data_IF_438463439755
#
_entry.id   IF_438463439755
#
_cell.length_a   1.000
_cell.length_b   1.000
_cell.length_c   1.000
_cell.angle_alpha   90.00
_cell.angle_beta   90.00
_cell.angle_gamma   90.00
#
_symmetry.space_group_name_H-M   'P 1'
#
loop_
_entity.id
_entity.type
_entity.pdbx_description
1 polymer ?
#
# COMPACT_ATOMS: atom_id res chain seq x y z
N UNK A 1 -7.64 31.97 -20.30
CA UNK A 1 -6.08 32.32 -20.63
C UNK A 1 -5.32 31.87 -19.82
N UNK A 2 -4.18 31.04 -20.69
CA UNK A 2 -3.16 31.13 -19.69
C UNK A 2 -2.26 32.63 -20.48
N UNK A 3 -1.87 33.24 -19.08
CA UNK A 3 -1.10 34.43 -19.32
C UNK A 3 0.11 34.29 -19.48
N UNK A 4 1.40 34.78 -19.83
CA UNK A 4 3.04 34.63 -19.62
C UNK A 4 3.68 34.59 -18.66
N UNK A 5 2.45 35.06 -16.91
CA UNK A 5 3.27 34.65 -15.87
C UNK A 5 2.69 33.45 -15.60
N UNK A 6 1.79 32.88 -15.49
CA UNK A 6 1.18 31.62 -15.35
C UNK A 6 2.69 30.29 -16.17
N UNK A 7 3.25 31.01 -17.40
CA UNK A 7 3.84 30.16 -18.35
C UNK A 7 5.61 29.87 -17.45
N UNK A 8 5.51 31.19 -17.34
CA UNK A 8 6.71 31.06 -16.81
C UNK A 8 6.96 30.67 -15.01
N UNK A 9 6.09 31.14 -14.30
CA UNK A 9 6.09 30.36 -12.54
C UNK A 9 6.46 29.04 -13.07
N UNK A 10 5.13 28.30 -14.22
CA UNK A 10 5.17 27.39 -14.14
C UNK A 10 6.45 26.34 -14.56
N UNK A 11 7.40 27.18 -15.42
CA UNK A 11 8.61 26.47 -16.26
C UNK A 11 9.33 26.31 -15.11
N UNK A 12 9.32 27.32 -13.82
CA UNK A 12 10.55 27.20 -12.80
C UNK A 12 9.84 25.84 -11.88
N UNK A 13 8.62 26.21 -11.67
CA UNK A 13 8.18 25.27 -10.85
C UNK A 13 8.52 23.46 -11.10
N UNK A 14 8.36 23.35 -12.81
CA UNK A 14 8.98 22.45 -13.40
C UNK A 14 9.93 21.50 -12.92
N UNK A 15 10.61 22.50 -13.60
CA UNK A 15 12.01 22.50 -13.36
C UNK A 15 12.77 21.85 -12.08
N UNK A 16 12.42 22.64 -11.13
CA UNK A 16 12.84 22.61 -9.64
C UNK A 16 12.16 20.84 -9.16
N UNK A 17 11.03 20.43 -9.60
CA UNK A 17 10.11 19.06 -9.52
C UNK A 17 11.10 18.20 -9.90
N UNK A 18 12.05 18.30 -11.16
CA UNK A 18 12.10 17.45 -11.99
C UNK A 18 13.63 17.27 -11.25
N UNK A 19 14.09 18.47 -11.13
CA UNK A 19 15.29 18.37 -10.28
C UNK A 19 15.77 17.61 -9.06
N UNK A 20 14.50 17.99 -8.09
CA UNK A 20 14.12 17.84 -6.86
C UNK A 20 13.93 15.96 -7.09
N UNK A 21 12.99 15.40 -7.95
CA UNK A 21 12.57 14.06 -7.92
C UNK A 21 13.73 13.22 -8.50
N UNK A 22 14.58 13.27 -9.38
CA UNK A 22 16.02 13.11 -9.99
C UNK A 22 16.51 13.02 -8.43
N UNK A 23 17.28 13.80 -7.57
CA UNK A 23 17.74 13.98 -6.81
C UNK A 23 17.32 13.01 -5.20
N UNK A 24 16.04 13.14 -5.32
CA UNK A 24 15.88 12.05 -3.95
C UNK A 24 15.61 10.51 -4.70
N UNK A 25 15.35 10.46 -5.62
CA UNK A 25 15.18 9.12 -6.30
C UNK A 25 16.85 8.54 -6.35
N UNK A 26 17.78 9.32 -6.77
CA UNK A 26 18.98 8.60 -7.20
C UNK A 26 19.45 8.43 -5.18
N UNK A 27 19.12 9.21 -4.24
CA UNK A 27 19.40 8.96 -3.04
C UNK A 27 18.53 7.78 -2.58
N UNK A 28 17.85 7.26 -2.57
CA UNK A 28 16.78 6.33 -2.51
C UNK A 28 17.40 5.07 -3.31
N UNK A 29 18.04 5.41 -4.54
CA UNK A 29 18.50 4.26 -5.50
C UNK A 29 20.35 3.55 -4.58
N UNK A 30 20.84 4.78 -4.12
CA UNK A 30 21.44 4.77 -3.30
C UNK A 30 21.81 3.63 -1.73
N UNK A 31 20.18 4.16 -1.40
CA UNK A 31 19.73 3.40 -0.40
C UNK A 31 19.34 2.10 -0.58
N UNK A 32 19.19 1.56 -1.67
CA UNK A 32 18.86 0.20 -1.90
C UNK A 32 19.69 -0.20 -2.98
N UNK A 33 21.22 0.33 -2.74
CA UNK A 33 22.28 -0.74 -3.52
C UNK A 33 22.56 -1.34 -2.40
N UNK A 34 22.49 -1.34 -1.27
CA UNK A 34 22.85 -2.20 -0.39
C UNK A 34 21.67 -3.31 -0.29
N UNK A 35 21.13 -3.37 -0.01
CA UNK A 35 20.08 -4.48 -0.87
C UNK A 35 20.38 -5.11 -1.93
N UNK A 36 20.10 -4.63 -3.21
CA UNK A 36 20.91 -5.41 -4.05
C UNK A 36 21.93 -6.37 -3.87
N UNK A 37 23.01 -5.64 -3.21
CA UNK A 37 24.18 -6.39 -3.29
C UNK A 37 24.01 -7.95 -1.76
N UNK A 38 23.06 -7.37 -1.25
CA UNK A 38 22.40 -8.65 -0.37
C UNK A 38 21.85 -9.75 -1.05
N UNK A 39 21.16 -9.27 -2.01
CA UNK A 39 20.19 -9.85 -2.89
C UNK A 39 21.64 -10.99 -4.12
N UNK A 40 22.49 -10.31 -4.47
CA UNK A 40 23.67 -10.75 -5.23
C UNK A 40 24.53 -12.00 -4.71
N UNK A 41 24.88 -11.86 -3.50
CA UNK A 41 25.36 -12.25 -2.44
C UNK A 41 24.53 -13.90 -2.08
N UNK A 42 23.08 -13.84 -1.77
CA UNK A 42 22.61 -14.64 -1.24
C UNK A 42 21.88 -15.35 -2.62
N UNK A 43 22.53 -14.76 -4.35
CA UNK A 43 22.00 -15.90 -5.50
C UNK A 43 20.98 -15.73 -5.58
N UNK A 44 20.10 -15.08 -5.17
CA UNK A 44 18.75 -13.90 -5.25
C UNK A 44 18.36 -13.36 -6.83
N UNK A 45 19.93 -12.60 -7.10
CA UNK A 45 19.57 -12.04 -7.99
C UNK A 45 20.59 -11.96 -9.02
N UNK A 46 20.67 -12.52 -10.05
CA UNK A 46 21.66 -12.69 -11.45
C UNK A 46 22.16 -11.17 -11.63
N UNK A 47 23.71 -11.15 -12.00
CA UNK A 47 23.94 -9.87 -12.28
C UNK A 47 23.19 -9.17 -13.85
N UNK A 48 22.69 -10.29 -14.57
CA UNK A 48 21.93 -9.81 -15.91
C UNK A 48 20.56 -9.31 -15.61
N UNK A 49 19.78 -9.46 -13.90
CA UNK A 49 19.06 -9.36 -13.22
C UNK A 49 18.60 -7.47 -12.94
N UNK A 50 20.08 -7.40 -12.37
CA UNK A 50 20.40 -6.42 -11.88
C UNK A 50 19.48 -5.22 -12.02
N UNK A 51 19.11 -4.39 -13.96
CA UNK A 51 18.87 -3.60 -14.04
C UNK A 51 17.61 -3.57 -14.53
N UNK A 52 16.88 -5.02 -14.40
CA UNK A 52 15.28 -5.39 -14.70
C UNK A 52 14.64 -4.87 -13.34
N UNK A 53 15.35 -5.11 -12.23
CA UNK A 53 15.13 -5.03 -10.54
C UNK A 53 15.14 -3.16 -9.98
N UNK A 54 16.00 -2.48 -10.92
CA UNK A 54 16.12 -1.39 -10.38
C UNK A 54 15.09 -0.34 -11.46
N UNK A 55 14.77 -0.74 -12.73
CA UNK A 55 13.76 -0.58 -12.80
C UNK A 55 12.09 -0.50 -12.65
N UNK A 56 12.19 -1.76 -12.37
CA UNK A 56 10.54 -2.00 -11.13
C UNK A 56 10.89 -1.23 -9.74
N UNK A 57 11.80 -1.08 -9.38
CA UNK A 57 11.63 -0.24 -8.30
C UNK A 57 11.64 1.37 -8.92
N UNK A 58 11.68 1.90 -9.67
CA UNK A 58 11.42 3.62 -10.18
C UNK A 58 10.03 3.89 -9.65
N UNK A 59 8.95 3.14 -10.03
CA UNK A 59 7.88 3.66 -9.85
C UNK A 59 7.52 3.46 -8.26
N UNK A 60 8.29 2.95 -7.10
CA UNK A 60 8.04 3.12 -5.88
C UNK A 60 8.74 4.41 -5.63
N UNK A 61 9.54 4.22 -5.65
CA UNK A 61 10.26 5.87 -5.85
C UNK A 61 9.83 6.90 -6.10
N UNK A 62 9.18 7.08 -7.50
CA UNK A 62 8.34 8.48 -8.21
C UNK A 62 7.30 8.41 -7.03
N UNK A 63 6.56 7.64 -6.50
CA UNK A 63 5.54 7.65 -5.89
C UNK A 63 6.01 8.16 -4.24
N UNK A 64 6.52 7.91 -3.68
CA UNK A 64 7.65 7.89 -2.58
C UNK A 64 7.90 9.43 -2.41
N UNK A 65 8.39 9.87 -3.02
CA UNK A 65 9.83 11.13 -3.54
C UNK A 65 8.42 12.11 -4.13
N UNK A 66 7.57 11.72 -4.60
CA UNK A 66 6.77 13.23 -6.05
C UNK A 66 6.23 13.94 -4.29
N UNK A 67 5.49 13.62 -3.10
CA UNK A 67 5.17 14.87 -2.27
C UNK A 67 6.15 15.86 -1.78
N UNK A 68 7.15 15.37 -1.83
CA UNK A 68 8.72 15.96 -1.12
C UNK A 68 9.29 16.83 -2.36
N UNK A 69 9.10 16.10 -3.45
CA UNK A 69 9.60 17.23 -4.80
C UNK A 69 8.15 17.70 -5.06
N UNK A 70 7.30 18.18 -4.83
CA UNK A 70 6.43 19.04 -5.26
C UNK A 70 6.69 20.43 -4.41
N UNK A 71 6.75 19.58 -2.46
CA UNK A 71 7.06 20.59 -2.21
C UNK A 71 8.08 21.80 -2.11
N UNK A 72 9.11 20.95 -2.14
CA UNK A 72 10.14 21.90 -2.58
C UNK A 72 10.61 22.46 -3.79
N UNK A 73 9.80 22.07 -4.66
CA UNK A 73 9.76 22.51 -6.07
C UNK A 73 9.22 24.24 -5.70
N UNK A 74 7.88 23.89 -4.94
CA UNK A 74 7.10 24.98 -4.55
C UNK A 74 7.73 26.44 -3.83
N UNK A 75 8.46 25.91 -2.87
CA UNK A 75 9.82 26.19 -1.64
C UNK A 75 10.51 27.47 -2.78
N UNK A 76 11.48 26.83 -3.86
CA UNK A 76 12.57 26.99 -4.08
C UNK A 76 11.80 27.85 -5.20
N UNK A 77 10.76 27.55 -5.84
CA UNK A 77 9.99 28.58 -6.88
C UNK A 77 10.29 30.14 -6.18
N UNK A 78 9.11 29.90 -5.11
CA UNK A 78 8.54 31.41 -4.54
C UNK A 78 10.16 32.19 -3.91
N UNK A 79 10.85 30.85 -3.35
CA UNK A 79 11.98 32.17 -2.95
C UNK A 79 12.52 32.35 -4.17
N UNK A 80 13.09 31.93 -5.21
CA UNK A 80 13.97 32.44 -6.03
C UNK A 80 13.17 33.79 -6.50
N UNK A 81 11.83 33.58 -6.78
CA UNK A 81 10.96 34.71 -7.52
C UNK A 81 11.00 36.06 -6.12
N UNK A 82 10.78 35.73 -4.81
CA UNK A 82 10.53 36.73 -3.76
C UNK A 82 12.03 37.14 -4.11
N UNK A 83 13.32 36.45 -3.75
CA UNK A 83 14.55 37.47 -3.87
C UNK A 83 15.05 38.16 -5.21
N UNK A 84 14.33 37.83 -6.33
CA UNK A 84 14.68 38.91 -7.18
C UNK A 84 13.56 39.80 -7.49
N UNK A 85 12.47 39.77 -6.14
CA UNK A 85 11.67 41.09 -5.88
C UNK A 85 10.22 40.59 -6.96
N UNK A 86 10.44 39.87 -7.42
CA UNK A 86 9.08 39.90 -8.59
C UNK A 86 7.84 39.24 -7.94
N UNK A 87 7.75 38.69 -6.82
CA UNK A 87 6.51 38.68 -5.82
C UNK A 87 6.37 39.68 -5.44
N UNK A 88 7.32 40.81 -5.04
CA UNK A 88 6.76 42.29 -3.98
C UNK A 88 6.18 42.88 -5.51
N UNK A 89 6.45 43.04 -6.34
CA UNK A 89 6.06 43.78 -8.08
C UNK A 89 4.69 43.54 -8.33
N UNK A 90 4.84 41.74 -8.21
CA UNK A 90 3.43 41.45 -8.69
C UNK A 90 2.52 41.47 -7.38
N UNK A 91 2.68 41.99 -6.46
CA UNK A 91 1.73 42.21 -5.16
C UNK A 91 1.17 43.95 -5.58
N UNK A 92 2.49 45.09 -5.60
CA UNK A 92 2.19 46.20 -5.55
C UNK A 92 1.72 46.33 -6.58
N UNK A 93 1.52 45.59 -8.19
CA UNK A 93 0.80 45.71 -9.34
C UNK A 93 -0.66 45.59 -8.97
N UNK A 94 -1.12 44.75 -7.72
CA UNK A 94 -2.69 44.29 -7.18
C UNK A 94 -3.06 43.08 -7.42
N UNK A 95 -1.96 42.19 -7.89
CA UNK A 95 -2.34 40.69 -7.77
C UNK A 95 -2.29 39.93 -6.93
N UNK A 96 -3.10 39.63 -6.61
CA UNK A 96 -3.49 38.26 -5.32
C UNK A 96 -2.50 37.12 -5.34
N UNK A 97 -2.02 36.97 -4.45
CA UNK A 97 -0.92 35.67 -4.48
C UNK A 97 -0.96 34.42 -4.28
N UNK A 98 -2.61 34.32 -3.96
CA UNK A 98 -3.26 33.22 -4.62
C UNK A 98 -3.31 32.91 -6.40
N UNK A 99 -3.77 34.05 -6.79
CA UNK A 99 -3.27 33.89 -8.80
C UNK A 99 -1.79 33.86 -9.03
N UNK A 100 -0.90 34.36 -8.21
CA UNK A 100 0.72 33.84 -8.35
C UNK A 100 0.70 32.68 -8.46
N UNK A 101 0.41 31.82 -7.63
CA UNK A 101 0.33 30.32 -7.01
C UNK A 101 -0.26 28.89 -7.85
N UNK A 102 -2.00 29.92 -8.67
CA UNK A 102 -2.52 29.17 -9.21
C UNK A 102 -2.14 28.09 -10.16
N UNK A 103 -0.99 28.70 -11.13
CA UNK A 103 -0.57 27.62 -11.97
C UNK A 103 0.77 26.72 -11.51
N UNK A 104 1.40 26.61 -10.25
CA UNK A 104 2.12 25.75 -9.90
C UNK A 104 0.96 24.50 -8.89
N UNK A 105 -0.18 25.30 -9.01
CA UNK A 105 -1.16 24.25 -7.93
C UNK A 105 -1.85 23.31 -9.28
N UNK A 106 -2.17 24.08 -10.07
CA UNK A 106 -2.55 23.17 -11.05
C UNK A 106 -1.89 22.26 -11.23
N UNK A 107 -0.65 22.38 -11.58
CA UNK A 107 0.31 21.38 -11.91
C UNK A 107 0.90 20.29 -10.70
N UNK A 108 0.79 20.67 -9.20
CA UNK A 108 1.23 19.73 -8.03
C UNK A 108 -0.47 18.76 -8.60
N UNK A 109 -1.51 19.17 -8.73
CA UNK A 109 -2.85 18.25 -8.92
C UNK A 109 -2.60 17.25 -9.55
N UNK A 110 -1.93 17.63 -11.22
CA UNK A 110 -1.94 17.12 -12.53
C UNK A 110 -1.04 16.02 -11.71
N UNK A 111 0.38 16.36 -11.21
CA UNK A 111 0.87 15.25 -10.55
C UNK A 111 0.26 14.72 -9.53
N UNK A 112 -0.34 14.80 -8.94
CA UNK A 112 -1.06 13.76 -8.20
C UNK A 112 -1.83 12.60 -8.71
N UNK A 113 -2.42 13.29 -9.65
CA UNK A 113 -3.17 12.33 -10.57
C UNK A 113 -2.37 11.34 -11.34
N UNK A 114 -1.06 11.94 -11.71
CA UNK A 114 0.25 10.61 -12.39
C UNK A 114 0.68 9.68 -11.46
N UNK A 115 0.48 10.12 -9.36
CA UNK A 115 1.01 9.45 -8.78
C UNK A 115 -0.33 8.31 -8.59
N UNK A 116 -1.26 8.82 -8.45
CA UNK A 116 -2.55 7.79 -8.36
C UNK A 116 -2.30 6.77 -9.93
N UNK A 117 -2.09 6.83 -10.99
CA UNK A 117 -2.42 6.27 -12.02
C UNK A 117 -1.38 5.40 -11.76
N UNK A 118 0.25 5.66 -11.35
CA UNK A 118 1.51 5.01 -11.77
C UNK A 118 1.03 3.61 -10.35
N UNK A 119 0.59 4.58 -8.78
CA UNK A 119 0.18 3.77 -8.23
C UNK A 119 -0.67 2.41 -8.08
N UNK A 120 -1.42 2.65 -8.95
CA UNK A 120 -3.00 1.85 -8.99
C UNK A 120 -2.58 0.50 -10.45
N UNK A 121 -1.79 1.37 -11.24
CA UNK A 121 -1.67 0.17 -12.82
C UNK A 121 -0.26 -0.43 -13.02
N UNK A 122 1.09 0.90 -12.94
CA UNK A 122 2.47 0.29 -12.40
C UNK A 122 2.88 -0.38 -11.35
N UNK A 123 2.93 0.17 -10.29
CA UNK A 123 3.24 -0.19 -9.46
C UNK A 123 3.03 -1.64 -8.61
N UNK A 124 1.60 -2.17 -8.41
CA UNK A 124 1.32 -3.22 -8.41
C UNK A 124 1.58 -4.29 -9.18
N UNK A 125 2.21 -4.03 -9.98
CA UNK A 125 2.54 -5.12 -11.68
C UNK A 125 4.45 -4.86 -10.95
N UNK A 126 5.05 -4.08 -11.10
CA UNK A 126 6.45 -3.89 -10.29
C UNK A 126 6.99 -4.33 -9.31
N UNK A 127 5.99 -4.38 -8.13
CA UNK A 127 5.83 -4.94 -7.01
C UNK A 127 5.86 -6.67 -7.37
N UNK A 128 5.16 -6.97 -7.84
CA UNK A 128 5.21 -8.37 -8.21
C UNK A 128 6.32 -8.60 -8.02
N UNK A 129 7.06 -8.39 -9.41
CA UNK A 129 7.95 -8.72 -10.24
C UNK A 129 9.09 -8.69 -8.91
N UNK A 130 9.37 -7.63 -7.81
CA UNK A 130 10.66 -7.18 -7.20
C UNK A 130 10.38 -8.54 -6.24
N UNK A 131 9.14 -9.15 -5.99
CA UNK A 131 8.48 -9.88 -4.92
C UNK A 131 9.14 -11.16 -5.60
N UNK A 132 9.40 -11.84 -6.48
CA UNK A 132 9.76 -12.30 -7.59
C UNK A 132 11.27 -12.77 -6.79
N UNK A 133 12.04 -11.69 -7.68
CA UNK A 133 13.59 -11.30 -7.03
C UNK A 133 13.91 -11.98 -5.80
N UNK A 134 13.01 -11.07 -4.88
CA UNK A 134 13.05 -11.68 -3.10
C UNK A 134 13.06 -12.77 -2.67
N UNK A 135 12.94 -13.90 -3.70
CA UNK A 135 12.38 -15.03 -3.21
C UNK A 135 13.18 -16.16 -1.63
N UNK A 136 12.12 -15.95 -0.78
CA UNK A 136 12.25 -16.48 0.49
C UNK A 136 12.48 -15.29 1.49
N UNK A 137 12.76 -13.98 1.29
CA UNK A 137 12.54 -12.80 2.19
C UNK A 137 11.27 -12.01 1.91
N UNK A 138 10.04 -12.98 2.53
CA UNK A 138 8.99 -12.16 2.87
C UNK A 138 9.08 -11.03 4.12
N UNK A 139 8.60 -9.96 3.58
CA UNK A 139 8.92 -8.73 4.57
C UNK A 139 8.68 -10.17 6.27
N UNK A 140 9.37 -9.87 7.49
CA UNK A 140 8.65 -10.43 8.55
C UNK A 140 7.28 -10.15 8.81
N UNK A 141 6.97 -9.09 8.42
CA UNK A 141 5.31 -8.57 8.47
C UNK A 141 4.55 -9.52 7.50
N UNK A 142 4.90 -10.33 7.00
CA UNK A 142 4.22 -10.94 5.55
C UNK A 142 4.57 -12.27 5.73
N UNK A 143 5.73 -12.86 6.56
CA UNK A 143 5.56 -14.32 6.77
C UNK A 143 4.65 -14.95 6.72
N UNK A 144 4.47 -15.68 6.17
CA UNK A 144 2.66 -16.77 6.43
C UNK A 144 3.15 -17.55 7.78
N UNK A 145 2.25 -17.29 8.59
CA UNK A 145 2.73 -18.07 9.75
C UNK A 145 2.80 -19.31 9.82
N UNK A 146 3.48 -19.86 10.51
CA UNK A 146 3.95 -21.48 10.32
C UNK A 146 2.71 -22.74 10.99
N UNK A 147 1.97 -22.05 11.50
CA UNK A 147 0.63 -22.18 12.31
C UNK A 147 0.20 -21.24 12.32
N UNK A 148 -1.37 -21.72 11.62
CA UNK A 148 -2.50 -20.70 11.96
C UNK A 148 -3.47 -21.35 12.90
N UNK A 149 -4.27 -20.94 13.75
CA UNK A 149 -5.24 -20.92 14.70
C UNK A 149 -6.31 -20.64 14.03
N UNK A 150 -7.76 -21.49 14.15
CA UNK A 150 -9.07 -20.97 13.72
C UNK A 150 -8.60 -20.97 11.84
N UNK A 151 -8.39 -21.83 11.57
CA UNK A 151 -8.03 -21.79 10.16
C UNK A 151 -9.45 -22.52 9.62
N UNK A 152 -10.05 -21.20 8.74
CA UNK A 152 -11.09 -21.46 7.86
C UNK A 152 -10.82 -21.50 5.86
N UNK A 153 -11.17 -22.51 4.96
CA UNK A 153 -11.35 -22.37 3.85
C UNK A 153 -12.53 -23.01 3.47
N UNK A 154 -12.75 -22.47 2.25
CA UNK A 154 -13.92 -22.75 1.01
C UNK A 154 -13.58 -22.94 -0.42
N UNK A 155 -13.20 -24.53 -0.10
CA UNK A 155 -12.88 -24.82 -1.60
C UNK A 155 -14.41 -24.69 -2.60
N UNK A 156 -14.75 -23.65 -3.48
CA UNK A 156 -15.81 -22.84 -3.79
C UNK A 156 -16.39 -23.84 -5.10
N UNK A 157 -15.07 -24.56 -5.59
CA UNK A 157 -15.21 -25.32 -7.04
C UNK A 157 -16.08 -26.81 -6.51
N UNK A 158 -15.33 -27.49 -5.52
CA UNK A 158 -15.76 -28.98 -5.24
C UNK A 158 -16.73 -28.57 -3.93
N UNK A 159 -17.43 -27.58 -3.45
CA UNK A 159 -18.34 -27.38 -2.70
C UNK A 159 -17.90 -27.64 -1.12
N UNK A 160 -16.69 -27.52 -0.74
CA UNK A 160 -15.92 -28.39 0.61
C UNK A 160 -15.67 -26.73 1.49
N UNK A 161 -16.43 -27.14 2.62
CA UNK A 161 -15.77 -25.99 3.75
C UNK A 161 -14.80 -26.56 4.45
N UNK A 162 -13.92 -26.59 4.90
CA UNK A 162 -12.91 -26.63 5.98
C UNK A 162 -12.84 -25.66 7.51
N UNK A 163 -12.81 -26.01 8.09
CA UNK A 163 -12.57 -25.48 9.81
C UNK A 163 -11.57 -26.63 10.53
N UNK A 164 -10.42 -25.87 10.75
CA UNK A 164 -9.51 -26.47 11.53
C UNK A 164 -9.20 -25.51 12.77
N UNK A 165 -8.79 -26.44 14.38
CA UNK A 165 -8.42 -25.23 15.08
C UNK A 165 -7.03 -24.72 14.70
N UNK A 166 -6.00 -26.04 14.03
CA UNK A 166 -4.46 -25.30 13.97
C UNK A 166 -4.59 -26.28 12.39
N UNK A 167 -3.36 -25.50 12.51
CA UNK A 167 -2.83 -26.58 10.94
C UNK A 167 -1.13 -25.65 11.02
N UNK A 168 -0.45 -26.44 10.42
CA UNK A 168 0.93 -26.35 10.21
C UNK A 168 1.34 -26.78 9.04
N UNK A 169 1.96 -25.53 8.24
CA UNK A 169 2.09 -25.59 6.82
C UNK A 169 3.21 -26.64 6.88
N UNK A 170 4.41 -26.30 7.61
CA UNK A 170 5.42 -26.80 6.97
C UNK A 170 5.11 -28.35 7.39
N UNK A 171 4.75 -28.60 8.87
CA UNK A 171 4.38 -30.51 8.96
C UNK A 171 3.15 -30.91 8.40
N UNK A 172 2.58 -30.20 6.86
CA UNK A 172 1.53 -30.36 6.61
C UNK A 172 0.16 -30.71 7.80
N UNK A 173 -0.19 -30.73 9.26
CA UNK A 173 -0.36 -31.69 10.22
C UNK A 173 -1.33 -30.29 10.56
N UNK A 174 -2.52 -30.94 10.63
CA UNK A 174 -3.51 -30.44 11.20
C UNK A 174 -4.34 -30.38 12.22
N UNK A 175 -5.49 -30.06 13.45
CA UNK A 175 -5.66 -30.35 14.29
C UNK A 175 -7.07 -30.06 14.70
N UNK A 176 -7.91 -30.74 15.07
CA UNK A 176 -9.74 -30.25 15.24
C UNK A 176 -9.96 -30.10 14.39
N UNK A 177 -10.42 -31.11 13.20
CA UNK A 177 -10.82 -30.59 11.60
C UNK A 177 -11.97 -31.00 11.55
N UNK A 178 -13.17 -30.13 11.36
CA UNK A 178 -13.89 -30.23 10.18
C UNK A 178 -14.37 -30.03 9.21
N UNK A 179 -14.66 -30.83 8.20
CA UNK A 179 -14.85 -30.42 7.27
C UNK A 179 -15.93 -31.05 6.39
N UNK A 180 -17.37 -29.91 6.25
CA UNK A 180 -18.33 -30.02 6.01
C UNK A 180 -18.63 -29.81 4.25
N UNK A 181 -19.04 -30.68 3.16
CA UNK A 181 -19.63 -30.81 2.12
C UNK A 181 -21.19 -30.49 2.10
N UNK A 182 -20.81 -29.63 0.93
CA UNK A 182 -22.53 -29.06 0.63
C UNK A 182 -22.80 -29.39 -0.62
N UNK A 183 -23.83 -30.07 -1.33
CA UNK A 183 -24.89 -30.07 -2.47
C UNK A 183 -24.70 -29.03 -3.32
N UNK A 184 -25.73 -28.06 -4.25
CA UNK A 184 -24.86 -27.20 -4.86
C UNK A 184 -25.70 -26.07 -3.98
N UNK A 185 -26.11 -25.85 -3.11
CA UNK A 185 -25.54 -24.51 -2.67
C UNK A 185 -25.00 -24.36 -1.04
N UNK A 186 -24.68 -23.90 -0.55
CA UNK A 186 -23.95 -23.31 0.66
C UNK A 186 -24.50 -23.60 2.23
N UNK A 187 -26.05 -23.32 1.82
CA UNK A 187 -27.21 -23.64 2.66
C UNK A 187 -27.05 -25.32 3.26
N UNK A 188 -27.37 -26.44 2.65
CA UNK A 188 -27.63 -27.57 2.22
C UNK A 188 -26.54 -28.32 2.89
N UNK A 189 -25.71 -28.94 4.27
CA UNK A 189 -24.48 -29.78 4.15
C UNK A 189 -25.27 -31.36 4.29
N UNK A 190 -24.11 -32.25 3.21
CA UNK A 190 -24.44 -33.18 2.47
C UNK A 190 -24.19 -34.21 4.01
N UNK A 191 -22.43 -33.75 3.89
CA UNK A 191 -21.72 -34.97 4.63
C UNK A 191 -20.73 -34.07 5.74
N UNK A 192 -20.53 -34.58 7.29
CA UNK A 192 -20.02 -33.59 8.04
C UNK A 192 -18.75 -34.69 8.54
N UNK A 193 -17.58 -34.60 8.44
CA UNK A 193 -16.39 -35.35 8.93
C UNK A 193 -15.45 -34.67 9.75
N UNK A 194 -15.38 -35.03 11.11
CA UNK A 194 -15.34 -34.73 12.19
C UNK A 194 -13.53 -35.10 12.25
N UNK A 195 -12.46 -34.87 12.52
CA UNK A 195 -11.45 -35.74 12.64
C UNK A 195 -10.64 -34.62 13.69
N UNK A 196 -10.06 -35.57 14.89
CA UNK A 196 -9.61 -35.43 15.75
C UNK A 196 -7.93 -34.51 15.11
N UNK A 197 -7.39 -35.00 13.63
CA UNK A 197 -5.86 -34.98 13.05
C UNK A 197 -5.72 -35.34 12.21
N UNK A 198 -5.24 -34.18 11.02
CA UNK A 198 -5.17 -34.96 9.72
C UNK A 198 -3.42 -34.53 9.73
N UNK A 199 -3.10 -35.30 8.50
CA UNK A 199 -2.14 -34.84 8.28
C UNK A 199 -2.09 -35.03 6.31
N UNK A 200 -0.88 -33.91 5.72
CA UNK A 200 -1.50 -33.59 4.09
C UNK A 200 -0.36 -34.71 3.60
N UNK A 201 -0.36 -35.50 3.19
CA UNK A 201 0.32 -36.60 2.45
C UNK A 201 0.99 -35.44 0.55
N UNK A 202 2.29 -35.24 1.16
CA UNK A 202 2.39 -34.38 -0.81
C UNK A 202 3.01 -35.27 -1.45
N UNK A 203 3.07 -36.64 -1.28
CA UNK A 203 3.56 -37.83 -2.71
C UNK A 203 2.07 -38.15 -3.11
N UNK A 204 1.03 -38.26 -2.45
CA UNK A 204 -0.32 -38.35 -2.83
C UNK A 204 -1.08 -37.53 -2.91
N UNK A 205 -0.84 -36.48 -2.57
CA UNK A 205 -1.64 -34.73 -2.84
C UNK A 205 -2.64 -34.95 -1.81
N UNK A 206 -2.92 -35.39 -0.94
CA UNK A 206 -4.10 -35.77 -0.21
C UNK A 206 -4.28 -35.87 1.54
N UNK A 207 -5.33 -35.40 2.12
CA UNK A 207 -5.03 -35.53 3.27
C UNK A 207 -5.49 -36.60 4.06
N UNK A 208 -5.24 -36.90 4.74
CA UNK A 208 -5.18 -38.67 5.70
C UNK A 208 -5.51 -38.08 6.88
N UNK A 209 -6.77 -38.44 7.23
CA UNK A 209 -7.87 -37.96 8.68
C UNK A 209 -7.43 -39.06 9.33
N UNK A 210 -7.24 -39.01 10.87
CA UNK A 210 -7.19 -39.53 11.68
C UNK A 210 -8.30 -39.50 13.13
N UNK A 211 -9.10 -40.65 13.40
CA UNK A 211 -9.83 -40.64 14.24
C UNK A 211 -11.06 -39.48 13.67
N UNK A 212 -11.47 -40.03 12.91
CA UNK A 212 -12.97 -39.49 11.78
C UNK A 212 -13.92 -40.30 12.44
N UNK A 213 -14.76 -39.35 12.46
CA UNK A 213 -16.40 -39.26 12.54
C UNK A 213 -16.70 -38.53 11.22
N UNK A 214 -17.91 -39.39 10.44
CA UNK A 214 -18.48 -39.33 9.66
C UNK A 214 -19.77 -38.88 9.51
N UNK A 215 -20.49 -37.75 9.80
CA UNK A 215 -22.16 -37.91 9.53
C UNK A 215 -22.63 -37.90 8.29
N UNK A 216 -23.68 -38.58 7.93
CA UNK A 216 -24.23 -38.63 6.41
C UNK A 216 -25.48 -37.52 6.82
N UNK A 217 -25.92 -36.01 6.66
CA UNK A 217 -26.95 -35.72 6.91
C UNK A 217 -27.86 -36.37 5.93
N UNK A 218 -28.23 -37.00 5.03
CA UNK A 218 -29.18 -37.86 4.10
C UNK A 218 -29.73 -38.81 4.64
N UNK A 219 -28.80 -39.89 5.27
CA UNK A 219 -29.27 -40.88 5.72
C UNK A 219 -29.14 -40.81 6.91
N UNK A 220 -28.55 -40.18 7.76
CA UNK A 220 -28.15 -39.87 9.64
C UNK A 220 -27.72 -41.17 10.17
N UNK A 221 -26.59 -41.67 9.08
CA UNK A 221 -26.00 -42.59 9.50
C UNK A 221 -24.31 -41.83 10.24
N UNK A 222 -23.98 -42.17 10.86
CA UNK A 222 -22.48 -42.20 11.76
C UNK A 222 -21.64 -43.33 11.54
N UNK A 223 -20.11 -42.93 10.95
CA UNK A 223 -19.69 -43.99 10.68
C UNK A 223 -18.12 -43.64 11.18
N UNK A 224 -17.83 -44.40 11.94
CA UNK A 224 -15.73 -43.99 12.76
C UNK A 224 -15.20 -44.87 12.39
N UNK A 225 -14.32 -44.06 11.86
CA UNK A 225 -13.29 -45.01 11.66
C UNK A 225 -11.82 -44.53 12.12
N UNK A 226 -10.64 -45.41 12.05
CA UNK A 226 -9.34 -44.85 12.72
C UNK A 226 -8.91 -43.93 11.94
N UNK A 227 -8.81 -44.21 10.37
CA UNK A 227 -8.07 -43.58 9.27
C UNK A 227 -9.25 -43.47 8.16
N UNK A 228 -9.40 -42.42 7.51
CA UNK A 228 -9.91 -41.95 6.54
C UNK A 228 -9.01 -40.94 5.39
N UNK A 229 -8.93 -41.68 4.54
CA UNK A 229 -8.30 -41.13 2.99
C UNK A 229 -9.72 -40.83 2.10
N UNK A 230 -9.48 -39.58 1.20
CA UNK A 230 -10.24 -39.67 -0.30
C UNK A 230 -9.65 -38.86 -1.26
N UNK A 231 -10.20 -38.93 -2.27
CA UNK A 231 -9.75 -38.57 -3.62
C UNK A 231 -10.50 -37.10 -3.27
N UNK A 232 -11.36 -37.18 -2.81
CA UNK A 232 -11.83 -35.63 -2.80
C UNK A 232 -10.83 -34.55 -2.13
N UNK A 233 -10.43 -34.57 -1.28
CA UNK A 233 -9.74 -33.85 -0.03
C UNK A 233 -8.51 -33.61 -0.24
N UNK A 234 -7.86 -32.46 -1.88
CA UNK A 234 -6.75 -32.51 -2.24
C UNK A 234 -6.00 -30.72 -1.58
N UNK A 235 -6.39 -30.37 -0.84
CA UNK A 235 -6.39 -28.83 -0.75
C UNK A 235 -4.55 -29.08 -0.14
N UNK A 236 -4.09 -28.22 -0.86
CA UNK A 236 -3.08 -28.24 -0.33
C UNK A 236 -2.90 -26.90 1.53
N UNK A 237 -1.76 -27.28 2.17
CA UNK A 237 -1.69 -26.75 3.89
C UNK A 237 -1.98 -25.50 3.21
N UNK A 238 -0.93 -24.96 2.46
CA UNK A 238 -0.77 -23.40 2.31
C UNK A 238 -1.85 -22.59 1.35
N UNK A 239 -2.84 -23.63 1.27
CA UNK A 239 -4.30 -22.76 0.51
C UNK A 239 -4.72 -22.24 1.69
N UNK A 240 -4.69 -22.86 3.07
CA UNK A 240 -5.56 -22.48 4.08
C UNK A 240 -4.92 -21.46 5.01
N UNK A 241 -3.56 -20.88 4.52
CA UNK A 241 -2.55 -19.88 5.03
C UNK A 241 -2.51 -19.15 4.00
N UNK A 242 -2.92 -18.81 2.81
CA UNK A 242 -2.27 -17.88 1.77
C UNK A 242 -4.32 -17.55 1.30
N UNK A 243 -5.10 -17.83 1.93
CA UNK A 243 -5.94 -16.91 1.81
C UNK A 243 -6.14 -16.00 2.55
N UNK A 244 -5.39 -15.74 3.47
CA UNK A 244 -4.65 -14.49 4.10
C UNK A 244 -3.37 -13.63 3.82
N UNK A 245 -2.87 -14.13 2.78
CA UNK A 245 -1.60 -13.61 2.67
C UNK A 245 -1.00 -13.15 1.45
N UNK A 246 -1.76 -12.44 0.82
CA UNK A 246 -1.70 -12.33 -0.72
C UNK A 246 -1.21 -10.60 -0.25
N UNK A 247 0.24 -10.21 -0.26
CA UNK A 247 0.47 -8.80 0.04
C UNK A 247 -0.77 -7.28 -0.67
N UNK A 248 -1.42 -6.88 0.07
CA UNK A 248 -2.27 -5.43 -0.45
C UNK A 248 -1.74 -4.83 -1.17
N UNK A 249 -0.46 -3.90 -1.07
CA UNK A 249 -0.13 -3.37 -2.20
C UNK A 249 0.68 -4.30 -3.29
N UNK A 250 0.05 -5.35 -3.75
CA UNK A 250 0.07 -6.02 -5.50
C UNK A 250 -1.10 -5.80 -5.96
N UNK A 251 -2.47 -5.60 -5.02
CA UNK A 251 -3.55 -6.00 -6.09
C UNK A 251 -4.05 -4.72 -5.88
N UNK A 252 -4.84 -4.62 -7.45
CA UNK A 252 -5.14 -3.74 -8.18
C UNK A 252 -6.23 -3.05 -7.02
N UNK A 253 -6.79 -1.47 -7.43
CA UNK A 253 -8.00 -1.16 -7.07
C UNK A 253 -9.16 -2.33 -6.73
N UNK A 254 -9.67 -2.74 -8.20
CA UNK A 254 -10.49 -3.59 -8.56
C UNK A 254 -10.20 -5.16 -7.99
N UNK A 255 -9.23 -5.57 -7.60
CA UNK A 255 -9.27 -7.37 -7.02
C UNK A 255 -8.93 -6.78 -5.23
N UNK A 256 -8.29 -5.61 -4.94
CA UNK A 256 -8.53 -5.14 -3.60
C UNK A 256 -9.71 -5.02 -2.77
N UNK A 257 -10.93 -4.86 -4.02
CA UNK A 257 -12.10 -4.57 -3.71
C UNK A 257 -12.90 -6.11 -3.92
N UNK A 258 -12.62 -6.66 -4.62
CA UNK A 258 -13.00 -8.37 -4.42
C UNK A 258 -12.40 -9.00 -3.16
N UNK A 259 -11.19 -8.67 -3.28
CA UNK A 259 -10.79 -9.43 -2.10
C UNK A 259 -11.09 -9.00 -0.57
N UNK A 260 -11.45 -7.92 -0.76
CA UNK A 260 -12.33 -7.51 0.54
C UNK A 260 -13.88 -8.05 0.78
N UNK A 261 -14.30 -8.21 -0.14
CA UNK A 261 -15.82 -8.99 -0.42
C UNK A 261 -16.17 -10.25 0.57
N UNK A 262 -14.97 -10.61 -0.27
CA UNK A 262 -14.71 -12.02 -0.35
C UNK A 262 -14.15 -12.49 1.27
N UNK A 263 -12.66 -11.54 1.68
CA UNK A 263 -12.37 -12.20 3.67
C UNK A 263 -13.79 -11.81 3.71
N UNK A 264 -14.67 -10.75 4.15
CA UNK A 264 -15.90 -10.22 4.31
C UNK A 264 -16.60 -11.32 4.52
N UNK A 265 -17.33 -11.69 3.68
CA UNK A 265 -18.42 -12.82 3.26
C UNK A 265 -17.93 -14.36 4.13
N UNK A 266 -16.51 -14.50 4.60
CA UNK A 266 -15.96 -15.70 5.36
C UNK A 266 -15.96 -15.22 6.89
N UNK A 267 -15.94 -13.44 7.40
CA UNK A 267 -16.07 -13.50 8.63
C UNK A 267 -14.58 -12.81 9.07
N UNK A 268 -13.64 -12.90 7.81
CA UNK A 268 -11.89 -12.53 7.82
C UNK A 268 -11.93 -10.85 8.21
N UNK A 269 -10.72 -10.63 8.67
CA UNK A 269 -10.20 -9.49 9.15
C UNK A 269 -10.29 -8.90 8.35
N UNK A 270 -10.76 -7.56 7.42
CA UNK A 270 -10.33 -6.90 6.41
C UNK A 270 -9.54 -5.65 5.99
N UNK A 271 -9.35 -5.79 7.62
CA UNK A 271 -8.46 -4.40 7.88
C UNK A 271 -7.27 -3.84 7.05
N UNK A 272 -6.85 -4.84 6.61
CA UNK A 272 -5.35 -4.30 6.11
C UNK A 272 -5.70 -4.28 4.52
N UNK A 273 -6.22 -4.76 3.83
CA UNK A 273 -6.66 -4.48 2.43
C UNK A 273 -7.80 -3.14 2.63
N UNK A 274 -8.56 -3.14 3.68
CA UNK A 274 -9.28 -1.66 3.50
C UNK A 274 -8.24 -0.58 3.80
N UNK A 275 -7.35 -0.71 4.45
CA UNK A 275 -6.36 0.31 4.83
C UNK A 275 -5.53 0.39 3.64
N UNK A 276 -4.64 -0.32 2.87
CA UNK A 276 -4.26 -0.30 1.58
C UNK A 276 -5.24 0.67 0.59
N UNK A 277 -6.63 0.16 0.75
CA UNK A 277 -7.36 0.49 -0.32
C UNK A 277 -7.54 2.22 -0.40
N UNK A 278 -7.98 2.95 0.90
CA UNK A 278 -7.83 3.80 1.44
C UNK A 278 -6.90 4.97 1.43
N UNK A 279 -5.81 4.26 1.53
CA UNK A 279 -4.38 5.03 1.31
C UNK A 279 -3.84 4.97 -0.07
N UNK A 280 -4.49 4.33 -0.96
CA UNK A 280 -4.69 4.65 -2.82
C UNK A 280 -5.06 5.08 -3.04
N UNK A 281 -6.50 5.75 -2.14
CA UNK A 281 -7.18 7.04 -2.75
C UNK A 281 -6.69 8.44 -2.03
N UNK A 282 -6.16 8.19 -0.97
CA UNK A 282 -5.55 9.70 0.07
C UNK A 282 -4.08 9.64 -0.36
N UNK A 283 -3.02 8.86 -0.57
CA UNK A 283 -2.04 9.03 -0.67
C UNK A 283 -1.72 9.93 -1.59
N UNK A 284 -1.80 9.90 -3.19
CA UNK A 284 -1.60 10.63 -4.07
C UNK A 284 -1.83 12.12 -4.02
N UNK A 285 -3.03 12.53 -3.58
CA UNK A 285 -3.37 13.74 -2.98
C UNK A 285 -2.16 14.38 -2.13
N UNK A 286 -1.57 13.59 -1.60
CA UNK A 286 -0.44 14.27 -0.97
C UNK A 286 0.14 15.38 -1.23
N UNK A 287 0.66 14.96 -2.56
CA UNK A 287 1.51 15.84 -3.73
C UNK A 287 0.79 17.13 -4.11
N UNK A 288 -0.71 17.26 -3.81
CA UNK A 288 -1.03 18.60 -4.17
C UNK A 288 -1.27 19.07 -3.04
N UNK A 289 -1.43 18.77 -1.75
CA UNK A 289 -1.73 19.54 -0.70
C UNK A 289 -0.49 20.35 -0.06
N UNK A 290 0.24 19.21 0.02
CA UNK A 290 1.88 20.09 0.30
C UNK A 290 2.44 20.91 -0.17
N UNK A 291 2.06 21.10 -1.60
CA UNK A 291 2.02 22.20 -2.64
C UNK A 291 1.79 23.25 -1.63
N UNK A 292 0.67 23.85 -1.41
CA UNK A 292 -0.01 25.05 -0.25
C UNK A 292 1.11 25.51 0.40
N UNK A 293 1.81 24.41 1.40
CA UNK A 293 2.74 24.75 2.03
C UNK A 293 3.92 25.29 1.59
N UNK A 294 4.59 24.56 0.46
CA UNK A 294 5.74 24.70 -0.39
C UNK A 294 5.55 25.98 -0.71
N UNK A 295 4.43 26.26 -1.27
CA UNK A 295 4.26 27.63 -2.16
C UNK A 295 3.92 28.99 -1.29
N UNK A 296 3.99 28.77 -0.13
CA UNK A 296 3.14 29.84 0.63
C UNK A 296 4.18 30.12 1.92
N UNK A 297 4.95 29.27 1.92
CA UNK A 297 6.09 29.52 3.32
C UNK A 297 7.10 30.26 3.05
N UNK A 298 7.73 30.29 1.73
CA UNK A 298 8.14 31.27 1.00
C UNK A 298 7.97 32.63 0.73
N UNK A 299 6.96 33.06 1.14
CA UNK A 299 6.13 34.41 0.49
C UNK A 299 6.63 35.31 1.70
N UNK A 300 7.14 35.01 2.78
CA UNK A 300 6.45 36.20 4.26
C UNK A 300 7.99 36.27 4.36
N UNK A 301 8.78 35.43 4.23
CA UNK A 301 10.04 35.48 4.63
C UNK A 301 11.67 36.21 3.46
N UNK A 302 11.37 37.37 2.36
CA UNK A 302 12.09 37.52 1.22
C UNK A 302 12.72 38.67 2.01
N UNK A 303 12.85 39.33 2.96
CA UNK A 303 13.74 40.14 3.61
C UNK A 303 14.91 39.43 4.64
N UNK A 304 16.46 38.83 4.21
CA UNK A 304 17.24 38.93 4.67
C UNK A 304 17.83 37.44 5.34
N UNK A 305 17.51 36.93 3.49
CA UNK A 305 18.51 35.58 3.95
C UNK A 305 18.23 34.46 4.85
N UNK A 306 17.10 33.98 4.69
CA UNK A 306 16.20 33.18 5.49
C UNK A 306 15.75 32.04 4.82
N UNK A 307 16.74 31.88 3.65
CA UNK A 307 16.25 30.94 2.56
C UNK A 307 15.97 29.71 3.32
N UNK A 308 17.37 29.43 3.65
CA UNK A 308 17.82 27.87 5.02
C UNK A 308 16.76 27.73 5.89
N UNK A 309 15.97 28.76 6.45
CA UNK A 309 15.04 28.29 7.70
C UNK A 309 13.90 27.83 7.03
N UNK A 310 13.61 28.72 5.90
CA UNK A 310 12.01 27.77 4.83
C UNK A 310 12.46 26.40 4.29
N UNK A 311 13.77 26.10 3.60
CA UNK A 311 13.85 24.83 3.35
C UNK A 311 13.84 24.12 5.00
N UNK A 312 14.21 24.22 5.87
CA UNK A 312 14.20 23.24 6.99
C UNK A 312 12.58 23.12 7.39
N UNK A 313 12.29 24.31 7.62
CA UNK A 313 10.67 24.11 7.87
C UNK A 313 9.94 23.13 6.69
N UNK A 314 10.18 23.36 5.17
CA UNK A 314 9.70 22.65 4.67
C UNK A 314 9.96 21.32 4.65
N UNK A 315 11.29 20.73 4.84
CA UNK A 315 11.77 19.37 5.05
C UNK A 315 11.29 18.67 6.57
N UNK A 316 10.81 19.74 7.62
CA UNK A 316 10.26 19.18 9.01
C UNK A 316 9.06 18.77 8.41
N UNK A 317 8.38 19.48 7.50
CA UNK A 317 6.82 19.54 7.20
C UNK A 317 6.32 18.25 6.11
N UNK A 318 7.21 18.36 5.29
CA UNK A 318 7.46 17.03 4.20
C UNK A 318 7.19 15.84 4.98
N UNK A 319 8.64 15.72 5.97
CA UNK A 319 8.82 14.58 6.54
C UNK A 319 7.35 14.56 7.88
N UNK A 320 7.10 15.35 8.49
CA UNK A 320 5.87 15.51 9.55
C UNK A 320 4.84 14.87 8.84
N UNK A 321 4.42 14.94 7.33
CA UNK A 321 3.06 14.33 7.03
C UNK A 321 3.39 12.79 6.72
N UNK A 322 4.56 12.15 6.53
CA UNK A 322 4.88 10.82 6.47
C UNK A 322 4.90 9.88 7.46
N UNK A 323 5.18 10.40 9.17
CA UNK A 323 5.49 10.02 10.40
C UNK A 323 3.36 10.67 11.21
N UNK A 324 3.26 11.75 10.58
CA UNK A 324 1.55 11.85 10.89
C UNK A 324 0.55 10.70 10.13
N UNK A 325 1.05 10.76 8.85
CA UNK A 325 0.30 9.55 7.92
C UNK A 325 0.19 7.87 8.61
N UNK A 326 2.14 7.54 8.94
CA UNK A 326 2.11 6.61 9.26
C UNK A 326 1.50 6.41 11.02
N UNK A 327 1.53 6.94 11.50
CA UNK A 327 0.71 7.19 12.65
C UNK A 327 -1.13 6.87 12.54
N UNK A 328 -1.38 7.17 11.78
CA UNK A 328 -2.69 6.85 11.42
C UNK A 328 -3.23 5.84 10.76
N UNK A 329 -2.05 5.29 9.73
CA UNK A 329 -2.29 4.28 9.42
C UNK A 329 -1.91 2.88 10.26
N UNK A 330 -1.11 3.17 11.12
CA UNK A 330 -1.10 1.91 12.62
C UNK A 330 -2.54 2.22 13.72
N UNK A 331 -3.09 3.03 13.33
CA UNK A 331 -4.49 3.13 14.52
C UNK A 331 -5.34 2.30 13.77
N UNK A 332 -5.55 2.99 12.64
CA UNK A 332 -6.07 2.06 11.55
C UNK A 332 -6.47 0.50 11.44
N UNK A 333 -5.06 -0.02 11.15
CA UNK A 333 -4.77 -1.58 11.44
C UNK A 333 -4.94 -2.16 12.48
N UNK A 334 -4.78 -1.18 13.56
CA UNK A 334 -5.28 -1.69 14.88
C UNK A 334 -6.87 -1.80 15.18
N UNK A 335 -7.35 -1.34 14.24
CA UNK A 335 -9.25 -1.09 14.66
C UNK A 335 -9.40 0.02 15.55
N UNK A 336 -8.73 0.95 15.81
CA UNK A 336 -9.08 1.89 16.68
C UNK A 336 -9.55 3.43 15.86
N UNK A 337 -9.21 3.28 14.53
CA UNK A 337 -9.99 3.97 13.45
C UNK A 337 -10.43 3.58 12.07
N UNK A 338 -11.63 3.80 11.72
CA UNK A 338 -11.95 3.58 10.10
C UNK A 338 -10.79 3.60 9.40
N UNK A 339 -10.22 2.80 8.29
CA UNK A 339 -9.40 2.98 7.48
C UNK A 339 -9.72 4.45 6.55
N UNK A 340 -10.78 4.54 5.80
CA UNK A 340 -11.02 5.54 5.14
C UNK A 340 -10.34 7.09 5.96
N UNK A 341 -11.01 7.09 7.36
CA UNK A 341 -11.01 8.51 8.22
C UNK A 341 -9.58 8.30 8.36
N UNK A 342 -9.11 7.32 8.61
CA UNK A 342 -7.39 7.15 9.11
C UNK A 342 -6.73 7.90 8.16
N UNK A 343 -6.52 7.61 6.57
CA UNK A 343 -6.43 7.65 5.61
C UNK A 343 -6.02 9.01 4.78
N UNK A 344 -7.77 9.90 5.10
CA UNK A 344 -7.55 10.80 4.83
C UNK A 344 -7.63 11.90 6.07
N UNK A 345 -7.35 11.86 7.22
CA UNK A 345 -7.06 13.15 8.38
C UNK A 345 -5.50 13.36 7.73
N UNK A 346 -4.20 13.05 7.90
CA UNK A 346 -3.33 13.48 7.37
C UNK A 346 -3.50 14.71 6.52
N UNK A 347 -4.19 14.45 5.10
CA UNK A 347 -4.35 15.35 4.49
C UNK A 347 -5.28 16.41 4.36
N UNK A 348 -6.17 16.25 5.80
CA UNK A 348 -6.89 17.24 5.82
C UNK A 348 -6.37 18.15 6.54
N UNK A 349 -5.41 17.53 7.50
CA UNK A 349 -4.79 19.01 8.98
C UNK A 349 -4.03 19.68 7.73
N UNK A 350 -3.20 18.87 6.90
CA UNK A 350 -1.99 19.73 6.48
C UNK A 350 -2.62 20.74 5.34
N UNK A 351 -4.19 20.42 4.78
CA UNK A 351 -4.51 21.76 3.99
C UNK A 351 -4.79 22.88 4.64
N UNK A 352 -5.26 22.13 5.86
CA UNK A 352 -6.05 23.57 6.81
C UNK A 352 -4.51 23.86 6.87
N UNK A 353 -3.62 23.51 7.82
CA UNK A 353 -2.17 24.23 7.63
C UNK A 353 -1.76 24.89 6.30
N UNK A 354 -1.81 24.19 5.22
CA UNK A 354 -1.33 24.78 4.06
C UNK A 354 -2.57 26.09 3.75
N UNK A 355 -3.39 26.43 3.84
CA UNK A 355 -4.64 27.02 3.88
C UNK A 355 -4.36 28.24 4.60
N UNK A 356 -4.13 27.64 5.86
CA UNK A 356 -4.10 28.84 6.77
C UNK A 356 -2.09 29.73 6.52
N UNK A 357 -1.21 29.14 5.63
CA UNK A 357 -0.08 29.52 5.41
C UNK A 357 -0.47 30.47 4.22
N UNK A 358 -1.01 30.33 3.19
CA UNK A 358 -1.49 31.00 2.24
C UNK A 358 -1.98 31.72 2.48
N UNK A 359 -3.05 31.94 3.05
CA UNK A 359 -3.87 33.11 3.52
C UNK A 359 -3.16 34.08 4.14
N UNK A 360 -2.08 33.90 5.32
CA UNK A 360 -1.13 34.70 5.96
C UNK A 360 -0.08 35.24 5.05
N UNK A 361 -0.08 34.24 3.60
CA UNK A 361 0.88 34.88 2.16
C UNK A 361 0.57 36.24 1.71
N UNK A 362 -0.82 36.04 1.74
CA UNK A 362 -1.51 37.32 0.84
C UNK A 362 -1.37 38.89 1.45
N UNK A 363 -1.22 38.42 3.04
CA UNK A 363 -0.93 39.67 3.94
C UNK A 363 1.04 39.82 3.94
#
# INVERSE_FOLDING_TARGET
MIKKMDIYISKYFIKFFLMNIIGFMGVFLLAQTFKIIKYINQGKLAGGEILDYILNLLPKMFIETAPLSVLLAGLITISIMASNLEIVSLKTSGIRFLRIVRAPLIIAFVISLIVFFINNSIYTKSLAKINFYRRGEVDESLKLPTTKENAFFINNTDGYLYLMGQINRETGVAENIEVVKFDTEISNPKEIIIAKSAKFDTEENKWIFSNVNIYNMNTKETITKSEYKSELYKDDPSNFIRASAEDPRMLTIKELKKTIKEQKSIGEDTRIYLSELAKRYSFPFASFIVAFIGLSVSSKYVRGGRTTINLVICVVAGYGYYLVSGAFEAMSLNGILNPFIASWIPNVLYLIIGIYFMNRAEY
#
